data_IF_881976230370
#
_entry.id   IF_881976230370
#
_cell.length_a   1.000
_cell.length_b   1.000
_cell.length_c   1.000
_cell.angle_alpha   90.00
_cell.angle_beta   90.00
_cell.angle_gamma   90.00
#
_symmetry.space_group_name_H-M   'P 1'
#
loop_
_entity.id
_entity.type
_entity.pdbx_description
1 polymer ?
#
# COMPACT_ATOMS: atom_id res chain seq x y z
N UNK A 1 17.86 8.34 -8.15
CA UNK A 1 17.38 10.09 -7.97
C UNK A 1 16.22 9.71 -9.14
N UNK A 2 15.89 9.33 -10.29
CA UNK A 2 14.60 9.11 -10.81
C UNK A 2 13.53 9.02 -10.08
N UNK A 3 13.52 7.77 -9.18
CA UNK A 3 13.24 6.96 -8.77
C UNK A 3 11.63 7.68 -7.75
N UNK A 4 13.00 8.48 -7.18
CA UNK A 4 12.80 10.08 -5.96
C UNK A 4 11.74 10.94 -6.60
N UNK A 5 11.84 11.27 -8.12
CA UNK A 5 11.47 12.69 -8.85
C UNK A 5 10.07 12.32 -8.91
N UNK A 6 9.53 10.90 -9.05
CA UNK A 6 8.18 10.35 -9.30
C UNK A 6 7.13 10.45 -8.45
N UNK A 7 5.83 11.15 -9.02
CA UNK A 7 4.97 11.58 -7.91
C UNK A 7 3.88 10.37 -7.74
N UNK A 8 4.25 9.17 -8.66
CA UNK A 8 3.42 8.16 -7.79
C UNK A 8 4.23 7.08 -6.87
N UNK A 9 5.23 7.59 -6.74
CA UNK A 9 6.20 6.88 -5.27
C UNK A 9 5.25 7.14 -3.83
N UNK A 10 4.89 6.44 -3.45
CA UNK A 10 4.39 6.38 -1.70
C UNK A 10 4.95 7.49 -1.34
N UNK A 11 6.79 7.17 -0.98
CA UNK A 11 7.41 8.29 -0.21
C UNK A 11 7.24 9.49 -0.21
N UNK A 12 7.11 9.80 -1.92
CA UNK A 12 7.03 11.25 -2.28
C UNK A 12 5.77 11.80 -1.73
N UNK A 13 4.64 11.17 -2.25
CA UNK A 13 3.33 11.40 -1.12
C UNK A 13 3.23 11.81 -0.15
N UNK A 14 3.77 11.05 0.47
CA UNK A 14 4.09 11.45 2.15
C UNK A 14 5.02 12.53 2.42
N UNK A 15 6.09 12.89 1.95
CA UNK A 15 6.91 13.59 2.14
C UNK A 15 6.27 15.33 1.54
N UNK A 16 5.30 15.40 0.80
CA UNK A 16 4.41 16.45 0.69
C UNK A 16 3.67 16.38 1.42
N UNK A 17 2.89 15.63 1.53
CA UNK A 17 1.54 15.61 2.84
C UNK A 17 2.33 16.22 4.25
N UNK A 18 3.70 16.06 4.75
CA UNK A 18 3.96 16.34 5.84
C UNK A 18 4.81 17.80 5.06
N UNK A 19 5.05 18.20 4.10
CA UNK A 19 5.36 19.40 3.51
C UNK A 19 4.50 20.14 4.03
N UNK A 20 2.89 19.93 2.93
CA UNK A 20 1.63 20.69 3.66
C UNK A 20 1.30 20.97 4.43
N UNK A 21 1.60 20.24 5.53
CA UNK A 21 1.09 20.59 7.10
C UNK A 21 1.67 21.44 7.78
N UNK A 22 3.27 21.10 7.45
CA UNK A 22 4.29 22.29 8.20
C UNK A 22 4.11 23.80 7.73
N UNK A 23 3.66 23.53 5.99
CA UNK A 23 3.26 24.94 6.03
C UNK A 23 2.40 25.84 6.58
N UNK A 24 1.46 24.83 6.99
CA UNK A 24 -0.31 25.42 7.43
C UNK A 24 -1.19 24.98 6.11
N UNK A 25 -0.71 24.46 4.83
CA UNK A 25 -1.62 24.25 3.84
C UNK A 25 -2.71 23.06 3.77
N UNK A 26 -2.52 22.28 4.73
CA UNK A 26 -3.27 21.22 5.04
C UNK A 26 -3.21 21.00 6.46
N UNK A 27 -4.22 20.76 7.17
CA UNK A 27 -4.02 20.22 8.61
C UNK A 27 -3.83 19.03 8.78
N UNK A 28 -3.36 18.66 10.17
CA UNK A 28 -2.73 16.82 10.07
C UNK A 28 -3.98 16.02 10.18
N UNK A 29 -3.45 14.54 9.35
CA UNK A 29 -4.48 14.01 9.23
C UNK A 29 -4.96 13.35 10.01
N UNK A 30 -6.41 12.66 10.69
CA UNK A 30 -6.59 12.20 11.88
C UNK A 30 -6.70 10.64 10.98
N UNK A 31 -6.78 10.54 9.87
CA UNK A 31 -7.27 8.82 8.98
C UNK A 31 -5.96 9.38 7.79
N UNK A 32 -4.93 8.53 7.38
CA UNK A 32 -3.89 7.90 7.03
C UNK A 32 -4.58 6.71 6.16
N UNK A 33 -5.18 6.53 4.90
CA UNK A 33 -4.99 5.46 4.39
C UNK A 33 -3.76 5.28 2.51
N UNK A 34 -3.30 4.26 2.83
CA UNK A 34 -2.12 3.78 1.80
C UNK A 34 -2.98 2.61 1.10
N UNK A 35 -3.08 2.85 -0.33
CA UNK A 35 -3.16 2.10 -1.53
C UNK A 35 -2.07 2.17 -2.34
N UNK A 36 -1.34 1.01 -2.19
CA UNK A 36 0.19 0.58 -2.95
C UNK A 36 0.16 -0.99 -3.17
N UNK A 37 1.40 -1.26 -4.31
CA UNK A 37 1.55 -2.65 -4.54
C UNK A 37 0.90 -3.16 -5.67
N UNK A 38 0.15 -2.64 -6.36
CA UNK A 38 -0.28 -2.99 -8.35
C UNK A 38 1.07 -3.22 -8.61
N UNK A 39 1.82 -1.87 -8.96
CA UNK A 39 3.30 -1.90 -9.59
C UNK A 39 4.40 -2.74 -9.37
N UNK A 40 4.67 -2.72 -7.98
CA UNK A 40 5.18 -3.71 -7.19
C UNK A 40 5.58 -5.07 -7.80
N UNK A 41 4.02 -5.56 -8.36
CA UNK A 41 3.65 -6.65 -8.57
C UNK A 41 3.84 -6.37 -10.19
N UNK A 42 2.92 -5.64 -10.79
CA UNK A 42 3.22 -5.62 -12.20
C UNK A 42 4.35 -5.40 -12.90
N UNK A 43 5.85 -5.19 -12.67
CA UNK A 43 6.78 -4.55 -13.08
C UNK A 43 7.77 -5.40 -12.32
N UNK A 44 7.80 -6.78 -12.67
CA UNK A 44 8.90 -7.70 -11.77
C UNK A 44 10.45 -7.55 -12.25
N UNK A 45 10.43 -7.17 -13.43
CA UNK A 45 12.05 -6.80 -14.25
C UNK A 45 12.43 -5.51 -13.93
N UNK A 46 11.44 -4.62 -13.55
CA UNK A 46 11.95 -3.06 -13.35
C UNK A 46 12.10 -2.82 -11.96
N UNK A 47 11.65 -4.16 -11.07
CA UNK A 47 11.89 -4.02 -9.30
C UNK A 47 11.86 -5.33 -9.04
N UNK A 48 12.78 -5.93 -9.24
CA UNK A 48 13.49 -6.88 -8.91
C UNK A 48 13.73 -7.57 -7.58
N UNK A 49 13.89 -6.28 -6.78
CA UNK A 49 14.40 -6.19 -5.17
C UNK A 49 13.46 -6.55 -4.33
N UNK A 50 12.21 -6.13 -5.16
CA UNK A 50 10.44 -5.87 -3.98
C UNK A 50 10.34 -7.18 -3.41
N UNK A 51 10.98 -8.39 -3.58
CA UNK A 51 10.03 -9.49 -2.67
C UNK A 51 11.52 -10.19 -2.08
N UNK A 52 12.76 -9.08 -2.38
CA UNK A 52 14.30 -9.34 -1.86
C UNK A 52 13.91 -9.90 -0.32
N UNK A 53 13.62 -9.39 0.14
CA UNK A 53 13.60 -9.66 2.07
C UNK A 53 11.96 -9.82 2.28
N UNK A 54 11.86 -10.83 3.72
CA UNK A 54 10.92 -10.63 4.05
C UNK A 54 10.12 -9.99 5.10
N UNK A 55 9.73 -10.11 5.78
CA UNK A 55 8.60 -9.72 6.93
C UNK A 55 9.61 -9.44 7.70
N UNK A 56 9.66 -11.10 8.23
CA UNK A 56 10.79 -11.51 9.46
C UNK A 56 11.62 -10.88 9.27
N UNK A 57 12.70 -10.73 8.12
CA UNK A 57 14.01 -10.35 8.00
C UNK A 57 14.14 -8.91 8.01
N UNK A 58 12.63 -8.04 7.26
CA UNK A 58 12.94 -6.72 7.30
C UNK A 58 12.38 -5.94 9.07
N UNK A 59 12.02 -7.20 9.48
CA UNK A 59 11.58 -6.64 11.43
C UNK A 59 12.76 -6.85 12.43
N UNK A 60 13.97 -7.86 12.02
CA UNK A 60 14.65 -8.21 12.75
C UNK A 60 15.80 -6.91 13.31
N UNK A 61 15.96 -6.30 12.21
CA UNK A 61 16.81 -4.76 12.72
C UNK A 61 16.27 -4.07 13.72
N UNK A 62 16.44 -3.35 14.90
CA UNK A 62 15.83 -3.06 15.88
C UNK A 62 15.36 -1.49 15.16
N UNK A 63 14.69 -1.14 15.98
CA UNK A 63 13.73 0.26 15.55
C UNK A 63 14.96 1.28 16.14
N UNK A 64 15.91 1.12 16.84
CA UNK A 64 16.80 1.96 16.94
C UNK A 64 17.54 2.18 16.10
N UNK A 65 18.58 1.63 14.96
CA UNK A 65 18.89 1.21 13.80
C UNK A 65 18.17 1.52 12.58
N UNK A 66 16.80 0.73 12.39
CA UNK A 66 16.80 0.78 11.35
C UNK A 66 15.59 2.34 11.15
N UNK A 67 15.43 3.30 12.51
CA UNK A 67 14.98 4.76 12.02
C UNK A 67 16.04 5.17 11.46
N UNK A 68 17.06 5.16 11.09
CA UNK A 68 18.69 6.03 10.53
C UNK A 68 18.55 5.61 9.08
N UNK A 69 17.44 4.77 9.05
CA UNK A 69 17.73 3.96 7.32
C UNK A 69 17.24 5.37 6.99
N UNK A 70 17.27 5.93 5.40
CA UNK A 70 16.78 6.89 4.62
C UNK A 70 16.21 5.73 2.82
N UNK A 71 15.33 6.94 2.38
CA UNK A 71 15.08 6.16 1.13
C UNK A 71 15.57 5.28 0.19
N UNK A 72 16.56 5.58 0.26
CA UNK A 72 17.96 5.36 -0.69
C UNK A 72 18.48 3.34 -0.28
N UNK A 73 18.10 3.65 0.93
CA UNK A 73 19.13 2.31 1.75
C UNK A 73 17.74 1.23 1.53
N UNK A 74 16.15 1.37 1.67
CA UNK A 74 15.25 0.91 1.54
C UNK A 74 14.48 -0.21 0.17
N UNK A 75 14.77 -1.12 0.19
CA UNK A 75 14.49 -1.56 -0.98
C UNK A 75 13.25 -2.80 -1.51
N UNK A 76 13.52 -3.75 -1.00
CA UNK A 76 12.37 -4.55 -0.60
C UNK A 76 10.69 -4.01 -0.07
N UNK A 77 9.93 -4.33 -0.52
CA UNK A 77 8.42 -4.07 0.03
C UNK A 77 8.57 -4.36 1.19
N UNK A 78 8.71 -5.17 1.81
CA UNK A 78 8.59 -5.22 3.43
C UNK A 78 9.79 -3.74 4.22
N UNK A 79 10.68 -3.74 3.70
CA UNK A 79 11.53 -2.51 4.11
C UNK A 79 11.06 -0.94 4.13
N UNK A 80 9.95 -0.79 2.93
CA UNK A 80 9.15 0.41 2.60
C UNK A 80 8.31 0.84 3.10
N UNK A 81 7.27 -0.20 3.22
CA UNK A 81 5.99 -0.33 4.46
C UNK A 81 6.54 -0.22 5.59
N UNK A 82 7.66 -0.91 5.89
CA UNK A 82 7.93 -0.22 7.29
C UNK A 82 8.68 1.39 7.73
N UNK A 83 9.25 1.36 6.46
CA UNK A 83 9.92 3.04 6.61
C UNK A 83 8.64 3.80 6.64
N UNK A 84 7.49 3.45 5.94
CA UNK A 84 6.96 4.68 5.46
C UNK A 84 5.96 4.95 6.31
N UNK A 85 5.37 3.74 7.34
CA UNK A 85 4.58 3.46 7.84
C UNK A 85 5.16 3.98 9.59
N UNK A 86 6.34 3.28 9.89
CA UNK A 86 6.95 4.17 11.08
C UNK A 86 7.25 5.68 10.99
N UNK A 87 7.64 5.98 9.75
CA UNK A 87 7.56 7.96 9.71
C UNK A 87 6.68 8.49 9.39
N UNK A 88 5.41 7.84 8.93
CA UNK A 88 3.94 8.43 9.45
C UNK A 88 3.70 8.33 10.83
N UNK A 89 3.53 7.45 11.86
CA UNK A 89 3.20 7.13 13.46
C UNK A 89 4.34 8.26 13.76
N UNK A 90 5.34 8.30 13.30
CA UNK A 90 5.91 9.49 13.99
C UNK A 90 5.48 11.00 13.98
N UNK A 91 5.64 11.11 12.47
CA UNK A 91 5.05 12.60 12.22
C UNK A 91 3.91 13.05 12.54
N UNK A 92 3.17 12.30 12.45
CA UNK A 92 1.28 11.95 12.82
C UNK A 92 1.02 10.98 13.98
N UNK A 93 1.29 11.46 15.25
CA UNK A 93 1.31 9.86 16.00
C UNK A 93 -0.24 9.71 16.83
N UNK A 94 -1.28 10.66 16.31
CA UNK A 94 -2.77 10.54 16.34
C UNK A 94 -3.57 10.06 15.28
N UNK A 95 -2.88 10.19 13.58
CA UNK A 95 -3.06 9.63 13.18
C UNK A 95 -3.50 7.54 13.18
N UNK A 96 -4.49 7.71 12.81
CA UNK A 96 -4.72 6.09 12.32
C UNK A 96 -4.81 5.76 10.88
N UNK A 97 -3.37 5.03 10.90
CA UNK A 97 -3.19 4.18 9.37
C UNK A 97 -3.92 2.87 9.09
N UNK A 98 -4.45 3.30 7.47
CA UNK A 98 -4.87 2.11 7.37
C UNK A 98 -4.61 1.63 6.03
N UNK A 99 -3.90 0.24 5.63
CA UNK A 99 -3.17 0.29 4.69
C UNK A 99 -4.39 -0.68 3.33
N UNK A 100 -4.31 -0.58 2.44
CA UNK A 100 -5.31 -1.87 1.15
C UNK A 100 -4.06 -2.14 0.59
N UNK A 101 -4.69 -3.83 0.76
CA UNK A 101 -4.10 -4.81 -0.71
C UNK A 101 -3.83 -4.00 -2.03
N UNK A 102 -3.12 -4.40 -2.76
CA UNK A 102 -3.98 -4.20 -4.33
C UNK A 102 -5.10 -4.94 -4.72
N UNK A 103 -6.07 -5.13 -5.67
CA UNK A 103 -7.04 -5.67 -6.32
C UNK A 103 -6.61 -6.71 -6.77
N UNK A 104 -7.21 -7.60 -7.08
CA UNK A 104 -6.43 -8.77 -8.54
C UNK A 104 -6.76 -7.91 -9.75
N UNK A 105 -5.73 -8.75 -10.86
CA UNK A 105 -5.59 -8.11 -11.94
C UNK A 105 -5.29 -9.37 -13.10
N UNK A 106 -5.60 -9.34 -14.06
CA UNK A 106 -5.69 -9.98 -14.98
C UNK A 106 -4.16 -10.14 -15.77
N UNK A 107 -3.51 -8.84 -15.79
CA UNK A 107 -1.97 -8.68 -16.24
C UNK A 107 -1.02 -9.05 -15.62
N UNK A 108 -1.69 -9.72 -13.91
CA UNK A 108 -0.46 -9.34 -12.74
C UNK A 108 -0.52 -10.96 -12.87
N UNK A 109 0.48 -12.47 -13.11
CA UNK A 109 -0.08 -13.66 -12.30
C UNK A 109 -0.11 -13.22 -10.55
N UNK A 110 -1.18 -14.20 -10.28
CA UNK A 110 -1.98 -14.49 -9.37
C UNK A 110 -0.92 -14.58 -8.34
N UNK A 111 0.23 -15.56 -8.38
CA UNK A 111 1.00 -15.89 -7.48
C UNK A 111 1.47 -14.80 -6.65
N UNK A 112 1.89 -13.66 -7.78
CA UNK A 112 2.87 -12.70 -7.85
C UNK A 112 2.43 -11.50 -6.69
N UNK A 113 0.98 -10.96 -7.70
CA UNK A 113 0.20 -10.38 -6.82
C UNK A 113 -0.19 -10.68 -5.25
N UNK A 114 -0.75 -12.17 -5.00
CA UNK A 114 -0.59 -12.11 -3.96
C UNK A 114 0.27 -12.19 -2.75
N UNK A 115 1.56 -12.83 -3.39
CA UNK A 115 3.04 -12.82 -2.63
C UNK A 115 2.85 -10.97 -1.94
N UNK A 116 2.77 -10.09 -3.10
CA UNK A 116 2.94 -8.90 -2.72
C UNK A 116 1.92 -8.07 -2.00
N UNK A 117 0.45 -8.84 -1.89
CA UNK A 117 -0.57 -8.12 -0.84
C UNK A 117 -0.48 -9.04 0.35
N UNK A 118 0.23 -10.58 0.83
CA UNK A 118 0.83 -11.15 1.66
C UNK A 118 1.68 -10.30 2.79
N UNK A 119 2.90 -9.06 1.64
CA UNK A 119 4.02 -8.83 2.79
C UNK A 119 3.24 -7.45 3.33
N UNK A 120 2.37 -6.44 2.44
CA UNK A 120 1.34 -5.83 3.08
C UNK A 120 0.71 -5.97 4.22
N UNK A 121 0.03 -7.17 4.38
CA UNK A 121 -0.61 -7.75 5.47
C UNK A 121 0.00 -7.61 6.32
N UNK A 122 1.42 -8.53 6.51
CA UNK A 122 2.04 -9.09 7.32
C UNK A 122 3.19 -7.88 8.21
N UNK A 123 3.03 -6.99 7.17
CA UNK A 123 3.68 -5.33 7.32
C UNK A 123 2.92 -4.70 8.84
N UNK A 124 1.71 -4.75 8.17
CA UNK A 124 0.21 -4.17 8.94
C UNK A 124 0.11 -5.30 10.26
N UNK A 125 0.04 -6.18 10.56
CA UNK A 125 0.34 -7.33 11.44
C UNK A 125 1.20 -6.77 12.39
N UNK A 126 2.67 -6.55 12.15
CA UNK A 126 3.77 -6.39 12.63
C UNK A 126 3.69 -4.89 13.35
N UNK A 127 2.99 -3.65 12.48
CA UNK A 127 3.12 -2.37 13.12
C UNK A 127 1.55 -2.44 13.83
N UNK A 128 0.90 -3.36 14.10
CA UNK A 128 -0.29 -3.21 14.77
C UNK A 128 -1.51 -2.67 13.84
N UNK A 129 -1.83 -2.28 12.58
CA UNK A 129 -2.35 -1.32 11.62
C UNK A 129 -3.12 -2.27 10.62
N UNK A 130 -4.35 -1.26 10.73
CA UNK A 130 -5.95 -2.00 9.96
C UNK A 130 -5.29 -2.30 8.29
N UNK A 131 -6.03 -3.45 8.24
CA UNK A 131 -5.50 -3.83 6.68
C UNK A 131 -6.64 -4.37 6.23
N UNK A 132 -7.19 -3.52 5.03
CA UNK A 132 -8.05 -3.74 4.18
C UNK A 132 -7.69 -5.04 3.04
N UNK A 133 -8.33 -6.11 2.60
CA UNK A 133 -7.81 -7.17 1.80
C UNK A 133 -8.53 -6.93 0.52
N UNK A 134 -7.79 -6.02 -0.10
CA UNK A 134 -8.46 -6.21 -1.65
C UNK A 134 -8.43 -7.40 -2.54
N UNK A 135 -7.13 -7.96 -2.27
CA UNK A 135 -7.00 -8.93 -2.91
C UNK A 135 -7.93 -10.22 -2.71
N UNK A 136 -8.58 -9.83 -1.26
CA UNK A 136 -9.46 -11.11 -1.24
C UNK A 136 -11.09 -10.97 -1.15
N UNK A 137 -11.28 -9.88 -1.00
CA UNK A 137 -12.96 -9.13 -0.48
C UNK A 137 -13.08 -8.19 -2.07
N UNK A 138 -12.40 -7.40 -2.55
CA UNK A 138 -12.29 -6.52 -3.46
C UNK A 138 -13.55 -7.43 -4.78
N UNK A 139 -14.66 -6.17 -5.38
CA UNK A 139 -15.36 -6.91 -6.63
C UNK A 139 -14.56 -7.89 -7.51
N UNK A 140 -13.33 -7.03 -7.68
CA UNK A 140 -12.62 -7.61 -8.46
C UNK A 140 -11.88 -8.64 -8.73
N UNK A 141 -11.84 -9.63 -9.11
CA UNK A 141 -11.86 -11.06 -9.38
C UNK A 141 -10.90 -11.33 -10.55
N UNK A 142 -9.61 -11.77 -9.80
CA UNK A 142 -8.90 -12.19 -12.06
C UNK A 142 -9.61 -13.45 -12.66
N UNK A 143 -10.56 -14.28 -11.97
CA UNK A 143 -11.17 -15.82 -12.29
C UNK A 143 -12.43 -15.38 -13.56
N UNK A 144 -13.06 -13.90 -12.58
CA UNK A 144 -13.96 -13.49 -13.29
C UNK A 144 -13.81 -12.46 -14.59
N UNK A 145 -13.20 -11.67 -14.27
CA UNK A 145 -12.23 -10.43 -15.06
C UNK A 145 -11.71 -10.98 -16.38
N UNK A 146 -11.01 -12.51 -16.41
CA UNK A 146 -10.92 -13.30 -17.58
C UNK A 146 -12.08 -13.56 -18.25
N UNK A 147 -12.90 -13.95 -17.83
CA UNK A 147 -14.14 -14.74 -18.31
C UNK A 147 -14.96 -13.43 -19.32
N UNK A 148 -15.09 -12.41 -18.41
CA UNK A 148 -16.09 -11.19 -18.60
C UNK A 148 -15.87 -9.75 -18.20
N UNK A 149 -14.85 -9.14 -18.09
CA UNK A 149 -14.68 -8.22 -17.75
C UNK A 149 -15.65 -6.92 -17.18
N UNK A 150 -16.57 -7.52 -16.00
CA UNK A 150 -17.43 -6.97 -15.50
C UNK A 150 -17.34 -5.41 -14.95
N UNK A 151 -15.91 -5.86 -14.41
CA UNK A 151 -16.02 -4.66 -13.40
C UNK A 151 -14.33 -4.02 -13.86
N UNK A 152 -13.43 -4.41 -14.37
CA UNK A 152 -12.11 -3.43 -15.02
C UNK A 152 -12.71 -3.12 -16.57
N UNK A 153 -12.20 -1.82 -17.41
CA UNK A 153 -11.51 -1.50 -18.31
C UNK A 153 -10.42 -2.90 -18.98
N UNK A 154 -9.58 -3.33 -18.66
CA UNK A 154 -8.17 -3.49 -19.13
C UNK A 154 -7.73 -4.74 -18.36
N UNK A 155 -8.86 -5.23 -17.08
CA UNK A 155 -8.45 -6.43 -16.41
C UNK A 155 -7.79 -6.31 -14.80
N UNK A 156 -7.10 -4.73 -14.97
CA UNK A 156 -6.92 -3.98 -13.46
C UNK A 156 -7.48 -2.81 -13.03
N UNK A 157 -7.85 -1.68 -14.17
CA UNK A 157 -8.00 -0.53 -13.94
C UNK A 157 -9.64 -0.53 -13.56
N UNK A 158 -10.28 -0.49 -13.04
CA UNK A 158 -11.83 0.06 -12.57
C UNK A 158 -12.39 0.33 -13.76
N UNK A 159 -13.19 -0.09 -14.19
CA UNK A 159 -14.67 1.02 -14.77
C UNK A 159 -15.28 1.23 -13.95
N UNK A 160 -16.63 2.26 -14.14
CA UNK A 160 -17.56 2.58 -13.60
C UNK A 160 -18.19 2.17 -12.54
N UNK A 161 -18.80 0.43 -13.07
CA UNK A 161 -19.50 -0.08 -12.18
C UNK A 161 -18.30 -0.38 -11.07
N UNK A 162 -17.39 -0.85 -11.51
CA UNK A 162 -15.93 -1.45 -10.61
C UNK A 162 -15.54 -0.68 -9.27
N UNK A 163 -15.54 0.83 -9.79
CA UNK A 163 -15.01 1.96 -9.20
C UNK A 163 -16.53 2.18 -7.74
N UNK A 164 -17.28 1.91 -8.31
CA UNK A 164 -18.83 2.00 -7.47
C UNK A 164 -18.94 1.19 -6.81
N UNK A 165 -18.33 -0.23 -6.95
CA UNK A 165 -19.00 -1.09 -5.85
C UNK A 165 -17.45 -1.24 -5.13
N UNK A 166 -16.75 -0.97 -5.72
CA UNK A 166 -15.20 -0.93 -4.43
C UNK A 166 -15.67 -0.30 -3.82
N UNK A 167 -16.02 1.26 -4.01
CA UNK A 167 -16.23 2.22 -3.31
C UNK A 167 -17.02 2.11 -2.03
N UNK A 168 -18.24 1.63 -2.34
CA UNK A 168 -19.25 0.73 -1.36
C UNK A 168 -18.37 -0.27 -0.68
N UNK A 169 -17.18 -0.99 -0.92
CA UNK A 169 -16.92 -2.10 -0.20
C UNK A 169 -15.58 -1.17 0.74
N UNK A 170 -14.84 -0.58 0.24
CA UNK A 170 -13.68 0.61 0.69
C UNK A 170 -14.83 1.17 1.80
N UNK A 171 -15.51 1.49 1.98
CA UNK A 171 -16.15 2.67 2.85
C UNK A 171 -16.65 1.69 4.02
N UNK A 172 -16.88 0.76 3.68
CA UNK A 172 -17.77 -0.29 5.04
C UNK A 172 -16.80 -0.82 5.59
N UNK A 173 -15.32 -1.11 4.91
CA UNK A 173 -14.61 -2.04 5.57
C UNK A 173 -13.69 -0.80 6.54
N UNK A 174 -13.25 0.29 6.02
CA UNK A 174 -12.49 1.41 6.45
C UNK A 174 -13.76 1.93 7.73
N UNK A 175 -14.49 2.02 7.93
CA UNK A 175 -15.85 2.39 8.79
C UNK A 175 -16.00 1.46 10.20
N UNK A 176 -15.50 -0.05 9.03
CA UNK A 176 -15.90 -0.87 10.49
C UNK A 176 -13.80 -1.02 11.75
N UNK A 177 -12.98 -0.45 10.85
CA UNK A 177 -11.95 -0.37 11.80
C UNK A 177 -11.54 1.04 12.60
N UNK A 178 -12.23 2.03 12.04
CA UNK A 178 -11.84 3.21 12.59
C UNK A 178 -12.24 3.20 14.39
N UNK A 179 -11.18 3.66 15.17
CA UNK A 179 -11.52 3.62 16.40
C UNK A 179 -12.24 5.11 17.20
N UNK A 180 -12.57 5.51 16.64
CA UNK A 180 -13.25 7.06 16.97
C UNK A 180 -14.58 6.93 17.27
#
# INVERSE_FOLDING_TARGET
TERLSDNNVVFNQIERLIDDCNKGRQIEPQLIIISAGTNDAWFPKQRPEVLSCSVAQAFEEPDSIFSHRTPETVRSLAEVVRYDCTLLMRIFPHAQIVLLTPMQSTAIPDLRLFAVAETIAQCGDQLSLSVVRQDKESCVSSARERTARCFTTDGTHTNIEGARRNGYYLANRISSVLQW
#
